data_IF_776570174062
#
_entry.id   IF_776570174062
#
_cell.length_a   1.000
_cell.length_b   1.000
_cell.length_c   1.000
_cell.angle_alpha   90.00
_cell.angle_beta   90.00
_cell.angle_gamma   90.00
#
_symmetry.space_group_name_H-M   'P 1'
#
loop_
_entity.id
_entity.type
_entity.pdbx_description
1 polymer ?
#
# COMPACT_ATOMS: atom_id res chain seq x y z
N UNK A 1 -13.23 23.15 15.63
CA UNK A 1 -13.44 23.03 14.21
C UNK A 1 -12.19 21.54 14.10
N UNK A 2 -12.50 20.51 14.19
CA UNK A 2 -11.52 19.45 14.05
C UNK A 2 -10.82 19.28 12.88
N UNK A 3 -9.42 19.65 12.48
CA UNK A 3 -8.97 19.18 11.46
C UNK A 3 -8.60 17.86 10.58
N UNK A 4 -10.46 17.98 10.38
CA UNK A 4 -10.24 16.62 9.10
C UNK A 4 -9.34 16.04 8.20
N UNK A 5 -8.32 15.25 7.96
CA UNK A 5 -7.05 14.75 6.67
C UNK A 5 -8.18 14.29 5.66
N UNK A 6 -8.13 14.54 5.11
CA UNK A 6 -8.66 13.91 3.49
C UNK A 6 -7.74 12.50 3.26
N UNK A 7 -8.17 11.75 3.65
CA UNK A 7 -7.26 10.30 3.31
C UNK A 7 -7.91 10.07 1.60
N UNK A 8 -7.02 9.66 0.62
CA UNK A 8 -7.09 9.51 -0.23
C UNK A 8 -7.01 8.37 -1.23
N UNK A 9 -5.37 7.78 -0.70
CA UNK A 9 -5.57 6.45 -0.99
C UNK A 9 -4.11 5.41 0.27
N UNK A 10 -4.34 4.49 0.11
CA UNK A 10 -2.95 3.50 0.51
C UNK A 10 -1.80 3.36 -0.74
N UNK A 11 -0.20 3.25 -0.45
CA UNK A 11 0.32 2.65 -1.32
C UNK A 11 1.38 1.53 -0.65
N UNK A 12 1.89 0.79 -1.49
CA UNK A 12 3.48 0.03 -0.90
C UNK A 12 4.33 0.67 -2.31
N UNK A 13 5.15 0.81 -1.35
CA UNK A 13 6.61 1.38 -2.02
C UNK A 13 7.79 0.21 -1.60
N UNK A 14 7.94 0.18 -2.77
CA UNK A 14 10.12 -0.35 -2.88
C UNK A 14 11.21 0.39 -2.51
N UNK A 15 11.68 0.60 -1.17
CA UNK A 15 12.87 1.53 -1.27
C UNK A 15 14.14 0.79 -0.98
N UNK A 16 14.98 1.10 -1.52
CA UNK A 16 16.47 1.19 -0.96
C UNK A 16 16.88 1.57 0.31
N UNK A 17 17.29 1.06 1.10
CA UNK A 17 18.27 1.42 2.42
C UNK A 17 19.27 1.39 2.37
N UNK A 18 19.90 2.63 3.16
CA UNK A 18 21.05 2.94 2.88
C UNK A 18 22.52 1.96 3.14
N UNK A 19 21.82 0.55 3.34
CA UNK A 19 22.80 -0.40 3.48
C UNK A 19 22.93 -0.88 2.25
N UNK A 20 22.13 -0.92 0.97
CA UNK A 20 21.62 -1.42 -0.24
C UNK A 20 20.82 -2.63 -0.34
N UNK A 21 20.42 -2.91 1.05
CA UNK A 21 18.82 -3.76 0.98
C UNK A 21 17.67 -3.24 0.54
N UNK A 22 16.88 -3.72 0.43
CA UNK A 22 15.14 -3.36 -0.09
C UNK A 22 14.42 -3.25 1.11
N UNK A 23 13.28 -2.77 1.04
CA UNK A 23 11.69 -2.60 2.05
C UNK A 23 11.22 -2.04 1.64
N UNK A 24 9.80 -2.88 2.06
CA UNK A 24 8.80 -1.98 1.89
C UNK A 24 7.85 -1.01 2.22
N UNK A 25 7.91 -0.46 1.90
CA UNK A 25 6.90 1.10 3.06
C UNK A 25 5.30 0.96 2.61
N UNK A 26 4.51 0.89 3.43
CA UNK A 26 3.24 1.16 3.55
C UNK A 26 2.57 2.54 3.60
N UNK A 27 2.37 3.35 2.63
CA UNK A 27 1.96 4.74 2.88
C UNK A 27 0.70 5.06 3.01
N UNK A 28 0.40 6.14 4.39
CA UNK A 28 -1.42 6.62 3.56
C UNK A 28 -1.35 7.85 2.74
N UNK A 29 -1.82 8.25 2.09
CA UNK A 29 -1.51 9.45 1.43
C UNK A 29 -3.03 10.40 1.79
N UNK A 30 -2.80 11.58 1.84
CA UNK A 30 -3.52 12.66 2.54
C UNK A 30 -3.24 13.85 1.86
N UNK A 31 -4.25 14.70 1.89
CA UNK A 31 -4.37 16.17 1.43
C UNK A 31 -3.16 16.68 0.24
N UNK A 32 -3.28 15.64 -0.82
CA UNK A 32 -2.66 15.69 -2.07
C UNK A 32 -1.37 14.87 -2.27
N UNK A 33 -0.29 15.24 -1.47
CA UNK A 33 0.73 14.39 -1.85
C UNK A 33 1.77 14.58 -0.07
N UNK A 34 1.18 14.67 1.21
CA UNK A 34 1.61 14.34 2.21
C UNK A 34 0.87 12.93 2.44
N UNK A 35 2.18 11.80 3.24
CA UNK A 35 1.46 10.67 3.51
C UNK A 35 2.19 10.71 5.20
N UNK A 36 1.35 9.35 5.92
CA UNK A 36 1.94 8.66 6.96
C UNK A 36 2.65 7.69 6.11
N UNK A 37 4.27 7.80 5.98
CA UNK A 37 4.65 6.21 6.34
C UNK A 37 4.32 5.16 7.41
N UNK A 38 3.35 4.25 7.81
CA UNK A 38 2.69 3.59 8.99
C UNK A 38 3.42 2.23 9.36
N UNK A 39 4.17 1.83 8.62
CA UNK A 39 4.67 0.21 8.14
C UNK A 39 5.92 0.13 7.18
N UNK A 40 6.90 -0.84 7.95
CA UNK A 40 7.90 -1.09 6.61
C UNK A 40 7.88 -2.51 6.82
N UNK A 41 8.19 -3.20 6.05
CA UNK A 41 8.18 -4.77 5.92
C UNK A 41 9.52 -5.28 5.04
N UNK A 42 10.07 -6.29 5.25
CA UNK A 42 10.97 -6.98 4.15
C UNK A 42 10.43 -7.82 3.50
N UNK A 43 9.44 -8.22 3.85
CA UNK A 43 8.41 -9.24 2.46
C UNK A 43 7.56 -8.61 1.68
N UNK A 44 7.34 -8.28 0.36
CA UNK A 44 6.48 -8.34 -0.39
C UNK A 44 4.68 -8.07 0.12
N UNK A 45 4.43 -9.41 0.37
CA UNK A 45 3.21 -10.32 0.34
C UNK A 45 2.99 -9.32 1.74
N UNK A 46 3.91 -9.53 3.08
CA UNK A 46 3.42 -8.91 3.92
C UNK A 46 2.74 -7.28 3.84
N UNK A 47 3.64 -6.45 3.57
CA UNK A 47 3.43 -5.67 3.51
C UNK A 47 2.04 -5.12 2.47
N UNK A 48 2.06 -5.78 1.24
CA UNK A 48 0.77 -5.58 0.52
C UNK A 48 -0.31 -5.86 1.02
N UNK A 49 -0.44 -7.23 1.99
CA UNK A 49 -1.62 -7.29 2.71
C UNK A 49 -1.97 -6.29 3.78
N UNK A 50 -1.41 -5.89 4.16
CA UNK A 50 -1.12 -4.87 4.86
C UNK A 50 -2.09 -3.22 4.38
N UNK A 51 -1.41 -3.30 3.23
CA UNK A 51 -1.87 -1.67 2.50
C UNK A 51 -3.27 -2.60 1.86
N UNK A 52 -3.74 -3.04 1.24
CA UNK A 52 -4.53 -4.18 1.47
C UNK A 52 -5.60 -3.90 2.41
N UNK A 53 -5.90 -4.37 3.55
CA UNK A 53 -6.10 -4.53 4.78
C UNK A 53 -6.66 -2.86 5.52
N UNK A 54 -5.88 -2.10 5.19
CA UNK A 54 -5.92 -0.69 5.78
C UNK A 54 -6.68 0.10 4.59
N UNK A 55 -6.81 -0.34 3.10
CA UNK A 55 -7.35 0.75 2.32
C UNK A 55 -8.82 0.03 2.00
N UNK A 56 -8.88 -1.31 2.60
CA UNK A 56 -10.37 -1.79 2.61
C UNK A 56 -11.18 -1.06 4.22
N UNK A 57 -10.64 -1.28 5.22
CA UNK A 57 -11.02 -0.54 6.56
C UNK A 57 -11.35 1.03 5.98
N UNK A 58 -10.69 1.66 5.17
CA UNK A 58 -10.49 2.99 5.10
C UNK A 58 -11.72 3.41 3.99
N UNK A 59 -11.33 2.65 3.13
CA UNK A 59 -12.39 2.44 1.53
C UNK A 59 -12.59 3.34 0.91
N UNK A 60 -11.25 3.21 0.47
CA UNK A 60 -10.00 4.13 -0.17
C UNK A 60 -9.15 3.37 -1.07
N UNK A 61 -8.72 3.51 -2.14
CA UNK A 61 -8.03 3.02 -3.34
C UNK A 61 -6.43 2.43 -2.74
N UNK A 62 -5.66 1.38 -3.62
CA UNK A 62 -4.74 0.49 -2.83
C UNK A 62 -3.86 1.13 -4.29
N UNK A 63 -2.65 1.31 -4.12
CA UNK A 63 -1.74 1.79 -5.42
C UNK A 63 -0.40 1.03 -5.31
N UNK A 64 -0.04 -0.63 -5.92
CA UNK A 64 1.36 -1.14 -5.87
C UNK A 64 1.84 -0.10 -6.75
N UNK A 65 3.03 0.62 -5.84
CA UNK A 65 4.31 1.42 -6.31
C UNK A 65 5.70 0.30 -6.29
N UNK A 66 5.36 -1.14 -6.28
CA UNK A 66 6.95 -1.48 -6.02
C UNK A 66 7.83 -1.50 -7.18
N UNK A 67 7.24 -1.67 -8.14
CA UNK A 67 8.19 -1.03 -9.65
C UNK A 67 8.66 0.00 -9.74
N UNK A 68 9.46 0.49 -10.07
CA UNK A 68 10.16 2.03 -10.35
C UNK A 68 9.75 2.46 -11.64
N UNK A 69 8.52 3.79 -11.20
CA UNK A 69 7.86 4.51 -12.45
C UNK A 69 6.88 3.27 -13.16
N UNK A 70 6.58 2.41 -12.49
CA UNK A 70 5.09 1.11 -13.06
C UNK A 70 4.04 1.51 -12.01
N UNK A 71 3.46 2.71 -11.28
CA UNK A 71 2.89 2.51 -10.59
C UNK A 71 1.42 1.54 -11.20
N UNK A 72 0.70 1.05 -10.34
CA UNK A 72 -0.51 0.53 -10.67
C UNK A 72 -1.86 0.66 -9.45
N UNK A 73 -2.76 1.00 -9.51
CA UNK A 73 -3.80 0.78 -8.92
C UNK A 73 -4.06 -0.70 -9.25
N UNK A 74 -4.28 -1.09 -7.70
CA UNK A 74 -5.28 -2.70 -7.51
C UNK A 74 -6.84 -2.43 -7.26
N UNK A 75 -7.14 -3.34 -8.46
CA UNK A 75 -8.24 -4.16 -8.45
C UNK A 75 -8.49 -5.30 -7.41
N UNK A 76 -9.29 -4.24 -6.07
CA UNK A 76 -9.25 -4.89 -4.87
C UNK A 76 -10.38 -5.74 -4.88
N UNK A 77 -11.69 -6.31 -5.45
CA UNK A 77 -12.34 -6.81 -5.89
C UNK A 77 -12.09 -8.65 -6.54
N UNK A 78 -11.04 -8.21 -7.39
CA UNK A 78 -10.23 -9.39 -8.50
C UNK A 78 -9.38 -9.85 -7.15
N UNK A 79 -8.66 -9.11 -6.25
CA UNK A 79 -8.09 -9.25 -5.27
C UNK A 79 -8.17 -10.25 -4.04
N UNK A 80 -9.38 -9.97 -3.80
CA UNK A 80 -10.33 -10.60 -3.16
C UNK A 80 -10.61 -11.96 -3.58
N UNK A 81 -11.15 -12.10 -4.52
CA UNK A 81 -11.65 -13.27 -5.33
C UNK A 81 -10.01 -14.17 -5.71
N UNK A 82 -9.18 -13.96 -6.09
CA UNK A 82 -7.64 -14.47 -5.94
C UNK A 82 -7.16 -15.09 -4.89
N UNK A 83 -7.62 -14.19 -3.44
CA UNK A 83 -7.29 -14.49 -2.20
C UNK A 83 -8.43 -15.75 -2.32
N UNK A 84 -9.52 -15.43 -1.74
CA UNK A 84 -10.69 -16.66 -1.68
C UNK A 84 -9.87 -17.82 -2.22
N UNK A 85 -9.42 -17.50 -3.11
CA UNK A 85 -8.82 -19.34 -4.08
C UNK A 85 -7.83 -19.53 -3.72
N UNK A 86 -7.51 -18.88 -2.53
CA UNK A 86 -5.72 -19.60 -2.33
C UNK A 86 -4.29 -19.30 -3.35
N UNK A 87 -4.97 -18.18 -4.23
CA UNK A 87 -4.06 -18.62 -5.92
C UNK A 87 -3.20 -17.58 -5.50
N UNK A 88 -3.03 -16.45 -4.50
CA UNK A 88 -2.27 -16.04 -4.21
C UNK A 88 -0.29 -16.68 -3.63
N UNK A 89 0.08 -16.87 -4.89
CA UNK A 89 1.88 -17.44 -4.17
C UNK A 89 2.49 -16.19 -3.88
#
# INVERSE_FOLDING_TARGET
MANHKNYQYVSVFHQPTIGGEYIFEVNLWYDNNKHFELYEEHDYKEAFLIGFDLSEQLNIDLLDATEPNNFKWVDKDNWKTTMAKGSIE
#
